data_IF_064347258758
#
_entry.id   IF_064347258758
#
_cell.length_a   1.000
_cell.length_b   1.000
_cell.length_c   1.000
_cell.angle_alpha   90.00
_cell.angle_beta   90.00
_cell.angle_gamma   90.00
#
_symmetry.space_group_name_H-M   'P 1'
#
loop_
_entity.id
_entity.type
_entity.pdbx_description
1 polymer ?
#
# COMPACT_ATOMS: atom_id res chain seq x y z
N UNK A 1 -15.58 -11.89 39.22
CA UNK A 1 -16.09 -10.35 38.65
C UNK A 1 -17.37 -10.37 37.22
N UNK A 2 -18.66 -10.23 37.42
CA UNK A 2 -19.72 -10.43 36.57
C UNK A 2 -19.20 -9.45 35.34
N UNK A 3 -19.20 -9.72 33.89
CA UNK A 3 -19.20 -8.77 32.69
C UNK A 3 -20.63 -8.27 32.52
N UNK A 4 -19.94 -6.56 32.99
CA UNK A 4 -21.40 -5.96 32.75
C UNK A 4 -21.68 -5.89 30.98
N UNK A 5 -22.66 -6.53 31.09
CA UNK A 5 -23.44 -6.52 29.64
C UNK A 5 -23.78 -5.34 29.46
N UNK A 6 -23.07 -4.31 28.73
CA UNK A 6 -23.16 -2.90 27.99
C UNK A 6 -24.82 -3.08 27.06
N UNK A 7 -25.54 -2.12 27.91
CA UNK A 7 -26.79 -2.45 26.58
C UNK A 7 -26.73 -1.66 25.76
N UNK A 8 -27.30 -2.00 24.59
CA UNK A 8 -27.54 -1.73 22.84
C UNK A 8 -27.50 -0.61 23.30
N UNK A 9 -27.92 0.43 23.93
CA UNK A 9 -28.21 1.67 24.15
C UNK A 9 -27.04 2.55 24.27
N UNK A 10 -26.29 1.86 25.28
CA UNK A 10 -25.04 2.66 25.39
C UNK A 10 -23.85 2.75 24.52
N UNK A 11 -24.34 1.26 23.26
CA UNK A 11 -23.12 1.34 22.46
C UNK A 11 -23.03 2.44 21.33
N UNK A 12 -25.25 2.72 21.06
CA UNK A 12 -25.06 3.41 20.21
C UNK A 12 -25.11 4.46 20.94
N UNK A 13 -25.00 5.20 22.01
CA UNK A 13 -24.70 6.57 21.88
C UNK A 13 -22.86 6.74 21.79
N UNK A 14 -22.09 5.91 22.23
CA UNK A 14 -20.49 5.72 22.11
C UNK A 14 -20.51 5.40 20.70
N UNK A 15 -21.50 5.24 19.52
CA UNK A 15 -21.21 5.43 17.97
C UNK A 15 -21.42 6.66 17.55
N UNK A 16 -22.35 7.59 18.52
CA UNK A 16 -22.73 8.59 17.87
C UNK A 16 -21.47 9.98 18.37
N UNK A 17 -21.26 9.73 19.31
CA UNK A 17 -19.71 10.47 20.03
C UNK A 17 -18.80 10.85 19.02
N UNK A 18 -18.53 9.24 17.87
CA UNK A 18 -17.56 9.95 17.24
C UNK A 18 -17.98 11.13 16.24
N UNK A 19 -18.95 12.03 15.82
CA UNK A 19 -19.46 12.79 14.97
C UNK A 19 -19.60 13.88 15.89
N UNK A 20 -19.62 14.03 17.02
CA UNK A 20 -20.16 15.45 17.55
C UNK A 20 -19.34 16.40 18.31
N UNK A 21 -18.87 17.40 18.69
CA UNK A 21 -17.90 17.69 19.49
C UNK A 21 -18.55 17.90 20.92
N UNK A 22 -17.82 17.71 21.64
CA UNK A 22 -17.61 17.85 23.19
C UNK A 22 -18.62 18.62 23.80
N UNK A 23 -19.09 19.57 23.04
CA UNK A 23 -19.86 20.62 23.65
C UNK A 23 -21.56 20.28 23.24
N UNK A 24 -21.26 19.59 21.94
CA UNK A 24 -22.86 18.81 21.98
C UNK A 24 -23.23 17.95 22.22
N UNK A 25 -21.90 17.00 22.63
CA UNK A 25 -22.43 15.84 23.37
C UNK A 25 -22.89 16.46 24.66
N UNK A 26 -22.09 17.37 25.50
CA UNK A 26 -22.41 18.05 26.83
C UNK A 26 -23.86 18.54 26.52
N UNK A 27 -24.47 19.03 25.85
CA UNK A 27 -25.87 19.59 25.64
C UNK A 27 -27.04 18.30 25.24
N UNK A 28 -26.57 17.37 24.76
CA UNK A 28 -27.28 16.53 24.77
C UNK A 28 -27.78 16.04 26.29
N UNK A 29 -26.37 15.20 26.85
CA UNK A 29 -26.61 14.83 28.08
C UNK A 29 -27.37 15.94 29.71
N UNK A 30 -27.11 16.64 28.88
CA UNK A 30 -27.74 17.82 30.05
C UNK A 30 -29.25 17.89 29.62
N UNK A 31 -29.73 17.67 28.61
CA UNK A 31 -30.84 17.26 28.24
C UNK A 31 -31.61 16.21 28.35
N UNK A 32 -31.13 15.12 28.80
CA UNK A 32 -31.37 13.77 29.13
C UNK A 32 -31.52 13.69 30.52
N UNK A 33 -30.21 14.68 31.49
CA UNK A 33 -30.09 14.41 32.85
C UNK A 33 -31.43 15.31 32.88
N UNK A 34 -31.75 16.24 32.66
CA UNK A 34 -32.81 17.28 32.80
C UNK A 34 -34.48 16.61 32.85
N UNK A 35 -34.43 16.18 31.50
CA UNK A 35 -35.56 15.09 31.49
C UNK A 35 -35.43 13.85 32.50
N UNK A 36 -34.82 13.11 32.80
CA UNK A 36 -34.41 12.32 33.76
C UNK A 36 -34.48 12.70 35.20
N UNK A 37 -34.11 14.26 35.60
CA UNK A 37 -34.53 14.59 36.79
C UNK A 37 -35.60 14.97 37.09
N UNK A 38 -36.52 14.97 36.17
CA UNK A 38 -37.99 15.64 35.86
C UNK A 38 -38.74 14.77 36.47
N UNK A 39 -38.89 13.40 34.69
CA UNK A 39 -39.68 12.05 35.43
C UNK A 39 -39.15 11.71 36.52
N UNK A 40 -37.81 11.41 37.32
CA UNK A 40 -38.26 11.46 38.81
C UNK A 40 -38.49 11.79 39.79
N UNK A 41 -38.84 13.47 39.92
CA UNK A 41 -39.73 13.91 40.54
C UNK A 41 -41.23 14.40 40.16
N UNK A 42 -41.62 13.20 39.38
CA UNK A 42 -42.89 12.72 38.68
C UNK A 42 -43.68 11.60 40.00
N UNK A 43 -44.24 12.34 41.21
CA UNK A 43 -44.81 10.98 41.95
C UNK A 43 -45.97 11.04 41.25
N UNK A 44 -46.22 9.47 40.84
CA UNK A 44 -47.39 9.30 40.08
C UNK A 44 -48.62 9.63 41.00
N UNK A 45 -49.62 10.27 40.94
CA UNK A 45 -50.90 10.11 41.64
C UNK A 45 -51.94 9.58 41.06
N UNK A 46 -51.07 8.52 39.71
CA UNK A 46 -52.12 8.01 38.62
C UNK A 46 -51.97 6.44 39.02
N UNK A 47 -53.34 6.11 38.63
CA UNK A 47 -54.13 4.84 39.10
C UNK A 47 -53.86 4.88 37.40
N UNK A 48 -53.71 3.70 36.86
CA UNK A 48 -53.46 3.21 35.43
C UNK A 48 -55.27 2.54 35.20
N UNK A 49 -55.86 2.20 36.36
CA UNK A 49 -57.35 2.01 36.14
C UNK A 49 -58.07 3.34 36.76
N UNK A 50 -57.67 4.47 36.06
CA UNK A 50 -58.30 5.78 36.75
C UNK A 50 -59.98 5.30 36.99
N UNK A 51 -60.49 4.75 36.28
CA UNK A 51 -62.20 4.20 35.93
C UNK A 51 -62.46 3.05 37.09
N UNK A 52 -61.64 3.02 38.02
CA UNK A 52 -61.70 1.48 38.43
C UNK A 52 -62.30 0.67 37.97
N UNK A 53 -62.45 0.11 36.71
CA UNK A 53 -63.15 -1.01 35.72
C UNK A 53 -62.22 -2.30 36.05
N UNK A 54 -61.50 -2.57 36.72
CA UNK A 54 -60.48 -3.56 37.10
C UNK A 54 -59.54 -3.91 35.54
N UNK A 55 -59.62 -3.13 34.24
CA UNK A 55 -59.10 -3.21 33.20
C UNK A 55 -58.26 -2.39 33.01
N UNK A 56 -57.03 -1.98 32.68
CA UNK A 56 -56.66 -1.17 31.85
C UNK A 56 -56.41 -0.93 30.42
N UNK A 57 -57.64 -0.02 29.92
CA UNK A 57 -58.15 -0.04 28.72
C UNK A 57 -57.46 1.59 27.67
N UNK A 58 -58.72 1.52 26.75
CA UNK A 58 -58.51 2.70 26.07
C UNK A 58 -59.04 4.27 26.53
N UNK A 59 -59.77 3.90 27.90
CA UNK A 59 -60.54 4.75 28.77
C UNK A 59 -59.76 5.06 29.91
N UNK A 60 -58.23 4.43 30.24
CA UNK A 60 -57.53 4.76 31.34
C UNK A 60 -56.29 4.98 30.29
N UNK A 61 -56.34 5.02 29.25
CA UNK A 61 -55.40 5.48 28.33
C UNK A 61 -55.30 6.92 27.68
N UNK A 62 -56.61 7.89 27.85
CA UNK A 62 -56.65 9.16 27.48
C UNK A 62 -55.78 9.85 28.24
N UNK A 63 -56.73 9.71 29.51
CA UNK A 63 -55.86 10.39 30.71
C UNK A 63 -54.15 10.62 30.99
N UNK A 64 -54.09 9.29 30.55
CA UNK A 64 -52.40 9.11 30.54
C UNK A 64 -51.87 10.18 29.33
N UNK A 65 -52.16 9.71 28.36
CA UNK A 65 -52.03 10.68 27.09
C UNK A 65 -51.83 11.98 26.96
N UNK A 66 -52.94 12.56 27.97
CA UNK A 66 -53.17 14.27 28.12
C UNK A 66 -51.80 14.44 29.34
N UNK A 67 -51.59 13.69 30.39
CA UNK A 67 -51.33 13.80 31.10
C UNK A 67 -49.68 14.53 30.38
N UNK A 68 -49.24 13.15 29.80
CA UNK A 68 -47.89 13.24 29.05
C UNK A 68 -47.77 14.23 27.62
N UNK A 69 -48.81 14.32 27.07
CA UNK A 69 -48.75 15.46 26.16
C UNK A 69 -48.98 17.35 26.59
N UNK A 70 -49.23 17.29 27.68
CA UNK A 70 -49.36 18.65 28.21
C UNK A 70 -48.36 19.08 28.76
N UNK A 71 -47.86 20.37 28.69
CA UNK A 71 -46.84 21.23 29.23
C UNK A 71 -47.75 22.27 30.69
N UNK A 72 -47.95 21.31 31.89
CA UNK A 72 -48.72 22.07 32.85
C UNK A 72 -49.72 23.40 32.65
N UNK A 73 -50.66 22.85 32.49
CA UNK A 73 -51.56 24.20 32.29
C UNK A 73 -52.82 23.66 32.39
N UNK A 74 -53.24 22.49 31.83
CA UNK A 74 -55.07 21.93 31.84
C UNK A 74 -55.99 21.04 32.58
N UNK A 75 -55.04 21.46 33.93
CA UNK A 75 -55.98 21.10 34.96
C UNK A 75 -56.73 21.53 36.17
N UNK A 76 -57.09 23.06 35.14
CA UNK A 76 -58.00 23.66 35.52
C UNK A 76 -59.27 24.31 35.17
N UNK A 77 -60.35 23.99 35.45
CA UNK A 77 -61.84 24.29 35.09
C UNK A 77 -62.76 23.09 34.73
N UNK A 78 -62.09 21.74 34.43
CA UNK A 78 -63.49 20.47 34.40
C UNK A 78 -63.81 20.72 32.96
N UNK A 79 -63.27 21.74 31.74
CA UNK A 79 -63.89 21.65 30.74
C UNK A 79 -63.38 20.56 29.66
N UNK A 80 -64.24 19.68 29.30
CA UNK A 80 -64.01 18.46 28.04
C UNK A 80 -62.91 19.15 27.24
N UNK A 81 -62.12 18.19 26.85
CA UNK A 81 -61.19 18.62 26.25
C UNK A 81 -61.65 18.64 24.72
N UNK A 82 -62.14 19.84 24.00
CA UNK A 82 -62.41 19.93 22.36
C UNK A 82 -61.47 19.08 21.16
N UNK A 83 -62.47 18.35 20.94
CA UNK A 83 -61.98 17.21 19.50
C UNK A 83 -60.80 18.01 18.77
N UNK A 84 -61.25 19.24 18.73
CA UNK A 84 -60.05 20.38 17.84
C UNK A 84 -58.53 20.49 18.50
N UNK A 85 -58.84 20.38 19.68
CA UNK A 85 -57.21 20.52 19.97
C UNK A 85 -56.64 19.20 20.54
N UNK A 86 -57.24 17.94 20.86
CA UNK A 86 -56.84 16.65 20.42
C UNK A 86 -56.41 16.48 19.00
N UNK A 87 -57.16 16.81 18.40
CA UNK A 87 -56.83 16.48 16.80
C UNK A 87 -55.46 17.59 16.46
N UNK A 88 -55.04 18.41 17.21
CA UNK A 88 -54.20 19.50 16.74
C UNK A 88 -52.97 18.85 17.47
N UNK A 89 -53.10 18.40 18.93
CA UNK A 89 -51.75 17.33 19.41
C UNK A 89 -51.20 16.54 18.63
N UNK A 90 -52.28 15.53 18.55
CA UNK A 90 -52.14 14.46 17.83
C UNK A 90 -51.55 15.01 16.15
N UNK A 91 -51.95 15.95 15.58
CA UNK A 91 -51.09 16.31 14.26
C UNK A 91 -49.67 16.94 14.64
N UNK A 92 -49.55 17.78 15.39
CA UNK A 92 -48.47 17.79 15.78
C UNK A 92 -47.36 16.37 16.26
N UNK A 93 -47.52 15.82 16.90
CA UNK A 93 -47.13 14.33 17.59
C UNK A 93 -46.83 13.83 16.05
N UNK A 94 -47.80 13.49 14.98
CA UNK A 94 -47.39 12.78 13.82
C UNK A 94 -46.05 14.04 13.08
N UNK A 95 -46.51 14.98 12.84
CA UNK A 95 -45.42 15.71 12.95
C UNK A 95 -44.05 15.79 12.96
N UNK A 96 -43.41 15.61 13.69
CA UNK A 96 -42.55 15.60 15.00
C UNK A 96 -42.10 14.11 15.00
N UNK A 97 -42.98 13.03 15.04
CA UNK A 97 -42.47 11.92 14.41
C UNK A 97 -41.85 11.63 12.93
N UNK A 98 -42.62 12.36 11.76
CA UNK A 98 -42.22 12.11 10.59
C UNK A 98 -40.95 12.85 10.66
N UNK A 99 -40.67 14.10 11.09
CA UNK A 99 -39.24 14.75 11.42
C UNK A 99 -38.25 14.14 11.75
N UNK A 100 -38.72 12.93 12.53
CA UNK A 100 -37.81 12.09 13.55
C UNK A 100 -37.04 10.93 12.09
N UNK A 101 -38.10 10.63 11.85
CA UNK A 101 -38.13 9.69 10.86
C UNK A 101 -37.08 9.89 9.50
N UNK A 102 -37.45 10.63 8.86
CA UNK A 102 -36.83 11.47 7.88
C UNK A 102 -34.89 11.77 8.55
N UNK A 103 -34.95 12.46 9.48
CA UNK A 103 -33.98 12.71 10.23
C UNK A 103 -32.73 11.46 10.21
N UNK A 104 -33.58 10.69 10.48
CA UNK A 104 -33.00 8.99 10.76
C UNK A 104 -32.54 8.16 9.57
N UNK A 105 -33.13 8.43 8.83
CA UNK A 105 -33.01 8.32 7.28
C UNK A 105 -31.92 9.18 6.68
N UNK A 106 -31.55 10.15 7.08
CA UNK A 106 -30.20 10.93 6.15
C UNK A 106 -29.18 10.47 7.07
N UNK A 107 -29.14 10.05 8.45
CA UNK A 107 -28.17 9.76 9.36
C UNK A 107 -27.92 8.03 9.20
N UNK A 108 -28.87 7.29 8.42
CA UNK A 108 -27.86 6.23 7.83
C UNK A 108 -27.76 5.80 6.62
N UNK A 109 -27.80 7.07 5.69
CA UNK A 109 -26.92 7.30 4.66
C UNK A 109 -26.12 8.00 5.34
N UNK A 110 -25.54 8.83 6.09
CA UNK A 110 -24.22 9.30 6.24
C UNK A 110 -23.26 8.35 6.64
N UNK A 111 -23.71 7.36 7.51
CA UNK A 111 -23.50 6.27 7.88
C UNK A 111 -22.58 5.45 6.93
N UNK A 112 -23.73 5.04 6.20
CA UNK A 112 -23.34 4.38 4.92
C UNK A 112 -22.28 4.57 3.90
N UNK A 113 -21.62 6.00 3.90
CA UNK A 113 -21.09 6.55 2.91
C UNK A 113 -19.89 6.39 4.05
N UNK A 114 -19.73 7.00 5.23
CA UNK A 114 -18.49 6.49 5.86
C UNK A 114 -18.25 5.10 6.24
N UNK A 115 -18.94 4.43 6.07
CA UNK A 115 -18.53 3.02 6.21
C UNK A 115 -18.07 2.63 4.73
N UNK A 116 -18.43 3.46 3.61
CA UNK A 116 -17.83 2.90 2.25
C UNK A 116 -16.36 3.22 2.03
N UNK A 117 -16.10 4.66 2.78
CA UNK A 117 -15.06 5.46 2.77
C UNK A 117 -13.96 5.02 3.79
N UNK A 118 -14.62 4.06 4.77
CA UNK A 118 -13.53 3.93 5.72
C UNK A 118 -13.20 1.78 4.81
N UNK A 119 -13.70 1.64 4.34
CA UNK A 119 -13.96 0.56 3.68
C UNK A 119 -12.46 0.91 2.57
N UNK A 120 -12.91 1.86 1.66
CA UNK A 120 -11.47 2.66 0.64
C UNK A 120 -10.56 2.79 0.86
N UNK A 121 -10.67 2.95 2.40
CA UNK A 121 -8.89 3.11 3.28
C UNK A 121 -8.35 1.91 3.79
N UNK A 122 -9.11 1.25 3.73
CA UNK A 122 -8.73 -0.22 4.27
C UNK A 122 -7.85 -0.91 3.79
N UNK A 123 -7.72 -0.62 2.88
CA UNK A 123 -6.17 -0.71 1.52
C UNK A 123 -4.84 -0.12 2.12
N UNK A 124 -5.14 0.96 2.82
CA UNK A 124 -4.22 2.11 3.02
C UNK A 124 -3.38 1.32 5.02
N UNK A 125 -4.65 0.82 5.58
CA UNK A 125 -3.44 0.18 6.84
C UNK A 125 -2.29 -0.10 7.14
N UNK A 126 -2.27 -1.29 5.68
CA UNK A 126 -0.62 -1.57 6.00
C UNK A 126 0.29 -0.86 5.71
N UNK A 127 0.71 0.55 5.01
CA UNK A 127 0.88 1.91 5.34
C UNK A 127 1.20 2.56 6.30
N UNK A 128 0.06 2.59 7.40
CA UNK A 128 0.29 3.29 8.48
C UNK A 128 1.87 2.87 9.28
N UNK A 129 2.65 1.92 9.37
CA UNK A 129 3.47 1.69 10.13
C UNK A 129 4.57 2.63 9.24
N UNK A 130 4.11 2.52 7.91
CA UNK A 130 5.76 3.12 6.64
C UNK A 130 5.79 4.57 7.15
N UNK A 131 4.60 5.29 7.29
CA UNK A 131 3.92 6.59 7.57
C UNK A 131 4.92 7.16 8.42
N UNK A 132 4.71 5.96 9.75
CA UNK A 132 4.98 6.25 10.93
C UNK A 132 7.11 6.61 10.87
N UNK A 133 7.05 5.73 10.15
CA UNK A 133 8.93 5.62 10.19
C UNK A 133 9.53 6.04 8.78
N UNK A 134 8.81 6.73 8.32
CA UNK A 134 8.88 7.74 7.01
C UNK A 134 8.86 9.12 7.33
N UNK A 135 9.61 10.30 6.82
CA UNK A 135 9.62 11.51 6.60
C UNK A 135 10.25 12.00 5.23
N UNK A 136 9.54 13.23 4.82
CA UNK A 136 10.06 14.07 3.75
C UNK A 136 10.38 15.18 3.89
N UNK A 137 11.19 15.50 3.27
CA UNK A 137 11.70 16.94 4.04
C UNK A 137 11.97 17.29 2.02
N UNK A 138 11.11 18.80 2.59
CA UNK A 138 10.53 19.33 1.19
C UNK A 138 12.26 19.91 1.04
N UNK A 139 13.19 20.42 1.79
CA UNK A 139 14.47 21.55 1.73
C UNK A 139 15.31 20.67 0.68
N UNK A 140 15.18 19.69 0.48
CA UNK A 140 15.97 18.88 -0.13
C UNK A 140 15.05 17.47 -0.70
N UNK A 141 14.11 17.87 -1.07
CA UNK A 141 13.30 16.62 -1.52
C UNK A 141 13.74 15.22 -1.23
N UNK A 142 14.00 14.87 0.03
CA UNK A 142 14.63 13.65 0.54
C UNK A 142 13.47 12.95 1.07
N UNK A 143 12.88 11.54 0.99
CA UNK A 143 12.38 11.11 1.67
C UNK A 143 13.09 9.71 2.39
N UNK A 144 13.63 9.74 3.78
CA UNK A 144 13.91 9.30 4.60
C UNK A 144 13.26 7.66 5.32
N UNK A 145 13.59 6.72 5.61
CA UNK A 145 13.09 5.56 5.69
C UNK A 145 13.54 5.26 7.12
N UNK A 146 13.18 5.42 8.10
CA UNK A 146 14.40 5.18 9.44
C UNK A 146 13.77 3.83 9.86
N UNK A 147 14.73 3.24 10.72
CA UNK A 147 14.59 2.29 11.59
C UNK A 147 13.30 0.86 10.67
N UNK A 148 13.92 0.93 9.37
CA UNK A 148 12.90 -0.09 8.63
C UNK A 148 13.97 -0.75 7.53
N UNK A 149 13.41 -2.21 7.25
CA UNK A 149 14.08 -2.37 5.34
C UNK A 149 13.38 -1.74 4.31
N UNK A 150 13.77 -1.34 3.45
CA UNK A 150 12.87 -1.86 2.37
C UNK A 150 13.23 -2.86 1.64
N UNK A 151 12.17 -4.01 1.50
CA UNK A 151 12.11 -5.38 0.91
C UNK A 151 11.47 -4.88 -0.33
N UNK A 152 11.80 -5.79 -1.74
CA UNK A 152 11.04 -5.30 -2.89
C UNK A 152 11.07 -6.42 -3.35
N UNK A 153 9.85 -7.36 -3.56
CA UNK A 153 9.83 -8.91 -4.32
C UNK A 153 8.84 -8.68 -5.59
N UNK A 154 8.66 -9.97 -6.14
CA UNK A 154 8.31 -10.27 -7.40
C UNK A 154 6.60 -11.20 -6.89
N UNK A 155 6.53 -10.92 -5.84
CA UNK A 155 5.65 -11.85 -5.03
C UNK A 155 5.33 -13.77 -5.21
N UNK A 156 6.72 -14.17 -5.58
CA UNK A 156 7.07 -15.51 -6.12
C UNK A 156 7.38 -16.06 -4.92
N UNK A 157 7.71 -15.44 -3.86
CA UNK A 157 8.31 -16.28 -2.39
C UNK A 157 10.13 -16.93 -2.84
N UNK A 158 10.48 -16.49 -4.12
CA UNK A 158 11.68 -16.80 -4.06
C UNK A 158 12.86 -15.89 -4.98
N UNK A 159 13.58 -15.52 -4.32
CA UNK A 159 15.13 -14.65 -5.24
C UNK A 159 15.21 -15.02 -6.34
N UNK A 160 15.39 -16.28 -6.90
CA UNK A 160 15.77 -16.95 -7.96
C UNK A 160 14.64 -17.84 -8.39
N UNK A 161 13.42 -17.62 -7.99
CA UNK A 161 12.37 -18.19 -8.84
C UNK A 161 11.78 -17.60 -10.24
N UNK A 162 10.47 -17.96 -10.83
CA UNK A 162 10.63 -17.37 -11.90
C UNK A 162 10.23 -15.77 -12.08
N UNK A 163 11.04 -15.51 -13.03
CA UNK A 163 10.64 -13.84 -13.53
C UNK A 163 9.38 -14.07 -13.80
N UNK A 164 8.73 -12.44 -13.46
CA UNK A 164 8.04 -11.81 -13.82
C UNK A 164 7.44 -10.28 -14.28
N UNK A 165 9.09 -9.72 -14.31
CA UNK A 165 9.20 -8.51 -14.70
C UNK A 165 9.52 -7.59 -13.11
N UNK A 166 8.49 -7.95 -12.15
CA UNK A 166 8.66 -7.51 -10.74
C UNK A 166 9.23 -7.31 -9.88
N UNK A 167 9.65 -6.63 -8.89
CA UNK A 167 10.94 -6.62 -7.57
C UNK A 167 11.96 -5.95 -8.08
N UNK A 168 12.04 -5.11 -8.97
CA UNK A 168 13.26 -4.26 -9.12
C UNK A 168 13.09 -3.37 -8.88
N UNK A 169 13.88 -2.56 -8.86
CA UNK A 169 14.62 -1.16 -8.01
C UNK A 169 15.48 -0.20 -9.53
N UNK A 170 14.59 0.31 -9.82
CA UNK A 170 14.97 1.45 -10.98
C UNK A 170 15.10 3.00 -10.69
N UNK A 171 16.50 3.58 -11.00
CA UNK A 171 16.58 4.33 -10.21
C UNK A 171 16.95 5.24 -12.05
N UNK A 172 16.40 6.06 -12.09
CA UNK A 172 16.24 6.63 -13.78
C UNK A 172 15.06 6.17 -14.94
N UNK A 173 14.76 6.56 -16.03
CA UNK A 173 14.00 5.94 -16.82
C UNK A 173 14.17 5.02 -17.18
N UNK A 174 15.55 4.14 -17.85
CA UNK A 174 15.48 3.52 -18.38
C UNK A 174 14.83 3.09 -19.60
N UNK A 175 14.89 4.29 -20.37
CA UNK A 175 14.14 4.65 -21.73
C UNK A 175 15.22 3.38 -22.80
N UNK A 176 13.94 3.38 -23.33
CA UNK A 176 14.82 2.38 -24.95
C UNK A 176 15.70 3.06 -25.73
N UNK A 177 16.97 2.85 -25.68
CA UNK A 177 17.85 3.26 -27.09
C UNK A 177 17.80 2.56 -27.92
N UNK A 178 16.99 1.49 -28.84
CA UNK A 178 16.88 0.58 -29.72
C UNK A 178 17.46 -0.76 -29.85
N UNK A 179 18.11 -1.72 -30.17
CA UNK A 179 18.87 -2.86 -29.73
C UNK A 179 19.31 -3.48 -28.73
N UNK A 180 19.61 -4.48 -28.39
CA UNK A 180 20.13 -5.04 -27.23
C UNK A 180 20.85 -6.13 -27.49
N UNK A 181 22.07 -7.17 -26.71
CA UNK A 181 21.94 -8.44 -27.25
C UNK A 181 21.26 -9.48 -26.46
N UNK A 182 21.21 -10.28 -27.71
CA UNK A 182 19.94 -11.46 -27.44
C UNK A 182 21.19 -12.70 -26.30
N UNK A 183 20.69 -13.40 -25.80
CA UNK A 183 21.86 -14.47 -25.49
C UNK A 183 22.75 -15.13 -26.63
N UNK A 184 22.45 -14.98 -27.66
CA UNK A 184 23.44 -15.22 -28.67
C UNK A 184 24.62 -14.22 -29.08
N UNK A 185 24.29 -13.26 -28.13
CA UNK A 185 24.92 -11.86 -28.32
C UNK A 185 25.02 -11.30 -29.94
N UNK A 186 23.80 -11.57 -30.46
CA UNK A 186 23.45 -10.70 -31.59
C UNK A 186 22.51 -9.44 -31.03
N UNK A 187 22.43 -8.31 -31.78
CA UNK A 187 21.64 -7.04 -31.77
C UNK A 187 20.58 -7.45 -31.97
N UNK A 188 19.38 -7.16 -30.85
CA UNK A 188 18.17 -7.48 -31.56
C UNK A 188 17.41 -5.86 -31.44
N UNK A 189 16.22 -6.00 -32.36
CA UNK A 189 15.48 -4.94 -31.64
C UNK A 189 14.65 -4.91 -30.39
N UNK A 190 14.68 -3.81 -29.70
CA UNK A 190 13.53 -3.68 -28.53
C UNK A 190 14.54 -4.15 -27.22
N UNK A 191 14.15 -3.85 -25.88
CA UNK A 191 14.48 -4.52 -24.47
C UNK A 191 13.94 -5.68 -24.07
N UNK A 192 14.42 -6.61 -23.57
CA UNK A 192 13.61 -7.36 -22.78
C UNK A 192 13.81 -7.20 -21.27
N UNK A 193 12.78 -6.90 -20.35
CA UNK A 193 12.81 -6.32 -19.39
C UNK A 193 12.36 -7.53 -18.44
N UNK A 194 12.19 -8.71 -18.48
CA UNK A 194 11.74 -9.69 -18.14
C UNK A 194 11.94 -10.43 -16.94
N UNK A 195 13.14 -9.95 -15.92
CA UNK A 195 14.32 -10.32 -15.07
C UNK A 195 13.48 -9.63 -14.20
N UNK A 196 13.68 -10.29 -12.61
CA UNK A 196 13.21 -10.06 -11.43
C UNK A 196 14.34 -9.39 -10.36
N UNK A 197 14.04 -8.77 -8.78
CA UNK A 197 14.59 -8.52 -8.21
C UNK A 197 15.92 -8.29 -8.34
N UNK A 198 15.87 -7.22 -9.63
CA UNK A 198 17.55 -6.37 -10.06
C UNK A 198 17.72 -4.92 -9.32
N UNK A 199 18.74 -4.51 -9.75
CA UNK A 199 18.86 -3.40 -9.15
C UNK A 199 19.46 -2.49 -11.12
N UNK A 200 18.90 -1.58 -11.00
CA UNK A 200 19.09 -1.10 -12.58
C UNK A 200 18.83 0.45 -12.04
N UNK A 201 20.50 0.81 -13.29
CA UNK A 201 20.93 2.19 -13.01
C UNK A 201 21.36 2.66 -14.32
N UNK A 202 20.39 3.66 -14.75
CA UNK A 202 20.73 3.98 -16.38
C UNK A 202 19.86 3.67 -17.24
N UNK A 203 20.02 3.69 -19.02
CA UNK A 203 18.84 3.76 -20.09
C UNK A 203 19.66 2.63 -20.64
N UNK A 204 18.71 1.83 -21.34
CA UNK A 204 18.81 1.14 -22.53
C UNK A 204 19.12 -0.27 -22.21
N UNK A 205 18.71 -0.71 -20.91
CA UNK A 205 19.36 -1.67 -20.29
C UNK A 205 18.21 -2.81 -20.48
N UNK A 206 18.78 -4.16 -21.03
CA UNK A 206 18.12 -5.42 -21.08
C UNK A 206 18.17 -6.37 -20.15
N UNK A 207 17.31 -7.30 -19.22
CA UNK A 207 17.52 -8.23 -18.01
C UNK A 207 16.70 -8.73 -18.02
N UNK A 208 16.77 -10.21 -17.95
CA UNK A 208 15.67 -11.63 -18.28
C UNK A 208 15.93 -12.44 -17.55
N UNK A 209 16.89 -12.31 -16.33
CA UNK A 209 17.33 -13.11 -15.13
C UNK A 209 17.16 -12.23 -13.75
N UNK A 210 16.63 -13.21 -12.60
CA UNK A 210 17.20 -12.30 -11.42
C UNK A 210 18.43 -12.01 -10.99
N UNK A 211 18.26 -11.19 -9.56
CA UNK A 211 19.59 -10.89 -9.21
C UNK A 211 20.45 -9.97 -9.56
N UNK A 212 20.09 -9.30 -10.68
CA UNK A 212 21.58 -8.48 -11.42
C UNK A 212 21.47 -7.50 -10.52
N UNK A 213 23.09 -7.11 -10.72
CA UNK A 213 22.68 -4.92 -11.01
C UNK A 213 22.95 -4.69 -12.41
N UNK A 214 22.52 -3.89 -12.59
CA UNK A 214 22.44 -3.55 -14.38
C UNK A 214 22.87 -1.97 -14.23
N UNK A 215 23.98 -1.46 -14.43
CA UNK A 215 24.36 -0.09 -14.67
C UNK A 215 25.18 0.24 -15.38
N UNK A 216 24.88 1.83 -16.42
CA UNK A 216 25.80 2.60 -17.00
C UNK A 216 24.86 2.76 -18.37
N UNK A 217 25.10 2.08 -19.22
CA UNK A 217 24.17 2.33 -21.14
C UNK A 217 23.96 1.17 -21.64
N UNK A 218 22.92 0.87 -22.37
CA UNK A 218 22.57 -0.05 -23.03
C UNK A 218 23.50 -1.55 -22.98
N UNK A 219 23.17 -1.78 -21.77
CA UNK A 219 23.86 -2.96 -21.10
C UNK A 219 23.34 -4.46 -20.52
N UNK A 220 23.41 -5.30 -21.40
CA UNK A 220 22.04 -6.46 -21.14
C UNK A 220 22.90 -7.80 -20.62
N UNK A 221 21.87 -7.51 -19.21
CA UNK A 221 21.68 -8.84 -18.16
C UNK A 221 21.57 -9.73 -17.98
N UNK A 222 21.58 -11.07 -18.66
CA UNK A 222 21.08 -12.10 -18.89
C UNK A 222 21.00 -13.66 -17.96
N UNK A 223 21.55 -13.73 -17.88
CA UNK A 223 22.43 -14.86 -16.85
C UNK A 223 21.68 -14.41 -15.75
N UNK A 224 21.82 -15.54 -14.80
CA UNK A 224 20.99 -15.41 -13.02
C UNK A 224 22.34 -14.49 -12.01
N UNK A 225 22.11 -14.03 -12.04
CA UNK A 225 22.97 -13.28 -10.73
C UNK A 225 24.25 -12.40 -11.60
N UNK A 226 23.83 -12.26 -13.04
CA UNK A 226 24.77 -11.62 -13.73
C UNK A 226 25.36 -10.05 -13.42
N UNK A 227 26.18 -9.40 -13.29
CA UNK A 227 26.56 -7.96 -12.89
C UNK A 227 26.87 -6.76 -13.81
N UNK A 228 26.28 -5.74 -14.00
CA UNK A 228 27.28 -5.07 -15.08
C UNK A 228 27.36 -3.78 -14.59
N UNK A 229 28.32 -3.21 -13.59
CA UNK A 229 28.15 -2.35 -12.47
C UNK A 229 28.38 -0.91 -13.28
N UNK A 230 28.93 -0.92 -14.46
CA UNK A 230 29.01 0.13 -15.97
C UNK A 230 29.91 0.36 -17.22
N UNK A 231 29.73 0.91 -17.62
CA UNK A 231 30.17 0.62 -19.06
C UNK A 231 29.14 0.80 -19.67
N UNK A 232 29.03 0.11 -21.30
CA UNK A 232 28.16 0.65 -22.38
C UNK A 232 27.90 -0.39 -23.25
N UNK A 233 26.81 -1.11 -23.76
CA UNK A 233 27.05 -1.82 -24.62
C UNK A 233 27.58 -3.15 -24.06
N UNK A 234 27.89 -3.35 -23.20
CA UNK A 234 28.10 -4.52 -23.12
C UNK A 234 27.03 -5.87 -22.27
N UNK A 235 27.65 -7.38 -22.26
CA UNK A 235 26.58 -8.09 -22.14
C UNK A 235 27.06 -9.36 -21.26
N UNK A 236 26.82 -9.41 -20.34
CA UNK A 236 26.66 -10.82 -19.39
C UNK A 236 25.82 -11.50 -19.36
N UNK A 237 25.47 -12.98 -20.01
CA UNK A 237 25.01 -14.20 -20.04
C UNK A 237 25.53 -15.48 -18.95
N UNK A 238 26.45 -15.46 -18.49
CA UNK A 238 27.03 -15.93 -18.08
C UNK A 238 26.55 -16.26 -16.64
N UNK A 239 25.75 -17.25 -15.69
CA UNK A 239 25.28 -17.34 -14.41
C UNK A 239 26.65 -16.88 -13.69
N UNK A 240 26.26 -15.98 -12.85
CA UNK A 240 26.59 -15.38 -11.69
C UNK A 240 28.49 -14.51 -12.74
N UNK A 241 28.08 -13.77 -13.67
CA UNK A 241 28.82 -13.27 -14.49
C UNK A 241 28.96 -12.20 -14.19
N UNK A 242 30.38 -11.10 -14.25
CA UNK A 242 30.76 -9.87 -13.98
C UNK A 242 31.36 -9.01 -14.95
N UNK A 243 30.67 -8.06 -15.31
CA UNK A 243 31.60 -6.79 -16.36
C UNK A 243 31.43 -5.40 -15.28
N UNK A 244 32.86 -5.13 -14.93
CA UNK A 244 32.84 -4.00 -14.14
C UNK A 244 32.73 -2.75 -14.79
N UNK A 245 33.23 -2.68 -16.02
CA UNK A 245 33.07 -1.49 -16.94
C UNK A 245 33.73 -1.74 -18.45
N UNK A 246 33.71 -0.71 -18.94
CA UNK A 246 34.12 -0.44 -20.52
C UNK A 246 33.20 -0.25 -21.87
N UNK A 247 33.51 -0.87 -23.12
CA UNK A 247 32.98 -0.81 -23.86
C UNK A 247 32.54 -1.93 -24.75
N UNK A 248 31.31 -2.75 -25.08
CA UNK A 248 31.29 -3.90 -25.70
C UNK A 248 31.95 -5.29 -25.06
N UNK A 249 31.73 -5.21 -24.17
CA UNK A 249 32.73 -6.33 -23.21
C UNK A 249 31.64 -7.82 -23.06
N UNK A 250 32.23 -8.92 -23.42
CA UNK A 250 31.33 -9.83 -22.99
C UNK A 250 32.00 -11.26 -22.53
N UNK A 251 31.09 -11.15 -21.16
CA UNK A 251 30.82 -12.70 -19.94
C UNK A 251 29.78 -13.56 -20.05
N UNK A 252 30.35 -14.71 -20.94
CA UNK A 252 29.01 -15.60 -21.19
C UNK A 252 29.80 -17.03 -20.61
N UNK A 253 30.77 -17.50 -19.90
CA UNK A 253 31.28 -18.45 -18.79
C UNK A 253 30.66 -18.34 -18.08
N UNK A 254 29.63 -19.22 -17.11
CA UNK A 254 29.41 -19.21 -16.07
C UNK A 254 30.54 -18.70 -14.61
N UNK A 255 30.34 -17.72 -13.72
CA UNK A 255 31.39 -16.88 -13.15
C UNK A 255 32.34 -16.51 -13.79
N UNK A 256 32.29 -16.07 -15.27
CA UNK A 256 33.30 -15.11 -15.67
C UNK A 256 33.02 -13.89 -15.56
N UNK A 257 34.53 -13.00 -15.29
CA UNK A 257 34.64 -11.77 -14.96
C UNK A 257 35.39 -10.85 -16.13
N UNK A 258 35.03 -10.17 -16.71
CA UNK A 258 35.76 -8.69 -17.37
C UNK A 258 35.82 -7.61 -16.65
N UNK A 259 36.93 -7.10 -16.07
CA UNK A 259 37.15 -5.97 -15.79
C UNK A 259 36.70 -4.63 -16.29
N UNK A 260 37.33 -4.94 -17.32
CA UNK A 260 36.72 -3.50 -18.22
C UNK A 260 37.46 -3.48 -19.76
N UNK A 261 38.14 -2.41 -20.08
CA UNK A 261 38.86 -2.66 -21.71
C UNK A 261 37.48 -2.26 -22.43
N UNK A 262 37.93 -3.15 -23.72
CA UNK A 262 36.92 -2.84 -25.00
C UNK A 262 37.07 -4.15 -26.25
N UNK A 263 35.77 -4.88 -25.82
CA UNK A 263 35.68 -5.48 -27.03
C UNK A 263 35.77 -7.05 -25.99
N UNK A 264 36.05 -7.53 -25.38
CA UNK A 264 37.02 -8.67 -24.73
C UNK A 264 35.68 -9.58 -24.26
N UNK A 265 36.43 -10.87 -24.53
CA UNK A 265 35.22 -12.07 -24.15
C UNK A 265 35.64 -12.90 -23.00
N UNK A 266 34.79 -12.93 -22.02
CA UNK A 266 35.20 -14.12 -20.83
C UNK A 266 34.44 -15.30 -20.98
N UNK A 267 34.02 -16.30 -22.30
CA UNK A 267 33.89 -17.30 -22.42
C UNK A 267 33.27 -18.67 -21.50
N UNK A 268 34.82 -18.88 -21.25
CA UNK A 268 35.35 -20.23 -20.85
C UNK A 268 34.32 -19.85 -19.18
N UNK A 269 33.95 -21.05 -18.38
CA UNK A 269 33.78 -20.93 -16.88
C UNK A 269 34.89 -20.83 -15.96
N UNK A 270 34.54 -19.60 -15.34
CA UNK A 270 35.62 -19.20 -13.95
C UNK A 270 36.95 -18.62 -14.78
N UNK A 271 36.50 -18.14 -16.24
CA UNK A 271 37.46 -17.37 -17.18
C UNK A 271 37.58 -15.62 -16.67
N UNK A 272 38.72 -14.94 -16.49
CA UNK A 272 38.79 -13.65 -16.69
C UNK A 272 39.52 -13.24 -17.41
N UNK A 273 39.21 -11.34 -17.95
CA UNK A 273 40.05 -10.88 -18.73
C UNK A 273 40.21 -9.42 -17.87
N UNK A 274 41.18 -8.74 -17.17
CA UNK A 274 41.10 -8.12 -16.51
C UNK A 274 41.28 -6.53 -17.43
N UNK A 275 41.31 -6.92 -18.50
CA UNK A 275 41.27 -5.58 -19.45
C UNK A 275 41.93 -5.46 -20.81
N UNK A 276 42.03 -4.27 -21.31
CA UNK A 276 42.98 -4.50 -22.39
C UNK A 276 42.14 -4.59 -24.34
N UNK A 277 41.98 -4.59 -25.37
CA UNK A 277 41.46 -4.58 -26.28
C UNK A 277 41.32 -6.21 -27.49
N UNK A 278 40.00 -6.73 -27.48
CA UNK A 278 39.76 -7.66 -28.16
C UNK A 278 40.41 -9.05 -27.40
N UNK A 279 40.81 -8.99 -26.12
CA UNK A 279 40.90 -10.39 -25.70
C UNK A 279 39.98 -11.15 -25.39
N UNK A 280 39.97 -12.95 -25.52
CA UNK A 280 39.23 -13.60 -25.38
C UNK A 280 40.17 -14.76 -24.62
N UNK A 281 39.27 -15.32 -23.51
CA UNK A 281 39.25 -16.15 -22.74
C UNK A 281 38.46 -17.34 -22.55
N UNK A 282 38.05 -18.32 -23.26
CA UNK A 282 37.53 -19.19 -23.73
C UNK A 282 37.78 -20.40 -22.79
N UNK A 283 39.16 -20.97 -22.41
CA UNK A 283 39.51 -22.24 -21.90
C UNK A 283 39.08 -21.86 -20.27
N UNK A 284 38.28 -22.95 -19.30
CA UNK A 284 37.87 -23.41 -18.24
C UNK A 284 38.90 -22.24 -17.38
N UNK A 285 38.53 -21.65 -16.13
CA UNK A 285 39.54 -20.61 -15.23
C UNK A 285 40.69 -20.44 -15.93
N UNK A 286 40.88 -20.01 -17.21
CA UNK A 286 41.69 -18.86 -17.87
C UNK A 286 42.11 -17.33 -17.17
N UNK A 287 43.13 -16.80 -17.51
CA UNK A 287 42.82 -15.25 -17.35
C UNK A 287 43.70 -14.68 -17.76
N UNK A 288 43.51 -13.88 -18.90
CA UNK A 288 44.33 -12.60 -19.52
C UNK A 288 44.18 -11.48 -18.52
N UNK A 289 45.48 -10.88 -18.31
CA UNK A 289 45.83 -9.66 -17.22
C UNK A 289 45.64 -8.57 -17.92
N UNK A 290 45.40 -8.26 -19.50
CA UNK A 290 45.82 -7.34 -20.09
C UNK A 290 46.69 -7.69 -21.91
N UNK A 291 46.18 -7.09 -22.29
CA UNK A 291 46.61 -6.97 -23.81
C UNK A 291 46.16 -6.40 -24.89
N UNK A 292 46.57 -7.33 -26.23
CA UNK A 292 45.63 -6.91 -27.22
C UNK A 292 45.38 -8.03 -28.31
N UNK A 293 44.59 -8.78 -28.61
CA UNK A 293 44.38 -9.84 -29.56
C UNK A 293 44.69 -11.13 -28.62
N UNK A 294 44.69 -10.94 -27.49
CA UNK A 294 45.54 -12.48 -26.72
C UNK A 294 44.09 -13.49 -26.67
N UNK A 295 44.33 -14.76 -27.11
CA UNK A 295 43.51 -15.29 -27.19
C UNK A 295 44.19 -16.95 -26.62
N UNK A 296 43.10 -16.85 -25.38
CA UNK A 296 43.32 -18.34 -24.62
C UNK A 296 41.88 -19.58 -24.47
N UNK A 297 42.43 -20.49 -25.12
CA UNK A 297 41.34 -21.48 -25.30
C UNK A 297 41.88 -22.81 -24.76
N UNK A 298 43.05 -23.14 -23.90
CA UNK A 298 43.56 -23.93 -23.18
C UNK A 298 42.97 -24.13 -21.61
N UNK A 299 42.64 -24.60 -20.71
CA UNK A 299 42.44 -24.92 -19.58
C UNK A 299 43.67 -24.54 -18.46
N UNK A 300 43.34 -23.90 -17.21
CA UNK A 300 44.37 -23.27 -16.37
C UNK A 300 45.03 -22.31 -16.89
N UNK A 301 44.72 -21.82 -18.15
CA UNK A 301 46.18 -20.90 -18.77
C UNK A 301 45.56 -19.06 -18.10
N UNK A 302 47.17 -18.70 -17.65
CA UNK A 302 47.04 -17.57 -17.66
C UNK A 302 48.12 -16.70 -19.14
N UNK A 303 47.66 -15.46 -19.67
CA UNK A 303 48.32 -14.68 -20.40
C UNK A 303 48.77 -13.36 -19.74
N UNK A 304 49.27 -12.40 -20.22
CA UNK A 304 49.85 -11.28 -20.27
C UNK A 304 50.49 -10.92 -21.30
N UNK A 305 49.19 -9.83 -22.25
CA UNK A 305 50.55 -9.73 -23.20
C UNK A 305 51.15 -8.28 -23.39
N UNK A 306 52.14 -7.79 -24.04
CA UNK A 306 52.88 -6.32 -24.25
C UNK A 306 52.59 -6.64 -25.87
N UNK A 307 51.98 -6.36 -26.62
CA UNK A 307 51.89 -5.79 -27.78
C UNK A 307 53.58 -5.19 -28.76
N UNK A 308 53.57 -6.53 -29.69
CA UNK A 308 54.83 -5.95 -30.19
C UNK A 308 54.89 -5.49 -30.90
N UNK A 309 55.51 -4.41 -31.31
CA UNK A 309 55.48 -3.30 -32.49
C UNK A 309 55.88 -3.81 -33.43
N UNK A 310 56.66 -4.52 -33.55
CA UNK A 310 58.00 -5.18 -34.37
C UNK A 310 57.71 -6.36 -34.97
N UNK A 311 57.00 -7.52 -35.43
CA UNK A 311 56.03 -7.86 -35.82
C UNK A 311 55.08 -7.53 -36.86
#
# INVERSE_FOLDING_TARGET
>A
MPKMKTSPFVAVLFALSAFLSPAEIRAQIDVIEAVAADASSIQFPYNPDENHSGDVGAGDLLPFLIYFGNPIGFYDNGEDLDPMSLQNVLTALASTVLAQQVTLVELQQSLAAHQAALAALSPLLPMVPVAERSTFSEANSTWELAEMNLQITNGEEATYGESNGLGNLILGYNESEGGHHDQTGAIVDGEVRTGSHNLILGAGHTYEANGAFVGGYNNSALGQGASLFSGQSSFAAGSFSAILGGLDNRATGTHSCISGGHSNTASGDRSSVSGGLLNQSSGIATSILGGQYMQIFEQYETASGQYDVNN
#
